data_IF_929039050054
#
_entry.id   IF_929039050054
#
_cell.length_a   1.000
_cell.length_b   1.000
_cell.length_c   1.000
_cell.angle_alpha   90.00
_cell.angle_beta   90.00
_cell.angle_gamma   90.00
#
_symmetry.space_group_name_H-M   'P 1'
#
loop_
_entity.id
_entity.type
_entity.pdbx_description
1 polymer ?
#
# COMPACT_ATOMS: atom_id res chain seq x y z
N UNK A 1 10.03 -4.25 21.51
CA UNK A 1 9.63 -4.44 20.04
C UNK A 1 10.17 -3.58 18.73
N UNK A 2 11.15 -4.22 18.13
CA UNK A 2 11.67 -3.35 16.96
C UNK A 2 10.63 -2.50 15.97
N UNK A 3 10.00 -1.42 15.74
CA UNK A 3 9.14 -0.70 15.41
C UNK A 3 9.22 -1.11 13.79
N UNK A 4 8.25 -1.59 13.27
CA UNK A 4 7.77 -2.21 12.02
C UNK A 4 8.02 -0.85 10.73
N UNK A 5 8.74 -0.95 9.63
CA UNK A 5 8.64 0.40 8.94
C UNK A 5 7.00 0.05 7.62
N UNK A 6 7.07 1.81 8.51
CA UNK A 6 5.31 1.96 7.69
C UNK A 6 5.96 2.39 5.65
N UNK A 7 5.06 2.22 5.52
CA UNK A 7 5.66 2.50 3.43
C UNK A 7 3.76 3.05 3.12
N UNK A 8 3.69 4.26 2.68
CA UNK A 8 2.54 4.96 2.06
C UNK A 8 2.58 4.92 0.53
N UNK A 9 1.42 4.43 0.12
CA UNK A 9 1.60 4.22 -1.93
C UNK A 9 0.41 4.60 -2.27
N UNK A 10 0.84 5.45 -3.23
CA UNK A 10 0.10 5.72 -4.55
C UNK A 10 0.11 4.86 -5.14
N UNK A 11 -1.29 4.65 -5.56
CA UNK A 11 -1.72 3.66 -6.84
C UNK A 11 -2.80 2.70 -6.36
N UNK A 12 -2.93 1.40 -7.32
CA UNK A 12 -3.75 0.90 -7.15
C UNK A 12 -3.40 -0.66 -6.88
N UNK A 13 -4.39 -1.68 -6.00
CA UNK A 13 -4.06 -2.79 -5.43
C UNK A 13 -5.21 -4.19 -5.75
N UNK A 14 -4.73 -5.08 -6.55
CA UNK A 14 -5.38 -6.30 -6.58
C UNK A 14 -6.49 -6.79 -5.27
N UNK A 15 -7.89 -6.85 -5.14
CA UNK A 15 -8.26 -7.00 -4.09
C UNK A 15 -8.99 -8.46 -4.92
N UNK A 16 -9.73 -9.45 -3.56
CA UNK A 16 -9.50 -8.60 -2.10
C UNK A 16 -8.09 -9.22 -1.85
N UNK A 17 -7.36 -8.54 -0.63
CA UNK A 17 -6.58 -8.98 0.27
C UNK A 17 -6.75 -10.07 1.38
N UNK A 18 -6.09 -11.86 1.33
CA UNK A 18 -6.20 -12.36 2.16
C UNK A 18 -5.33 -12.58 2.92
N UNK A 19 -5.24 -12.85 4.10
CA UNK A 19 -4.16 -12.85 5.18
C UNK A 19 -3.24 -14.37 4.71
N UNK A 20 -2.34 -14.77 4.46
CA UNK A 20 -0.97 -15.77 4.27
C UNK A 20 -0.96 -15.27 2.65
N UNK A 21 -1.70 -14.69 1.58
CA UNK A 21 -1.39 -14.57 0.72
C UNK A 21 -0.12 -13.35 0.00
N UNK A 22 0.74 -13.13 -1.09
CA UNK A 22 1.09 -11.68 -1.08
C UNK A 22 -0.15 -11.19 -1.78
N UNK A 23 0.39 -9.60 -1.87
CA UNK A 23 -0.33 -8.63 -2.92
C UNK A 23 0.11 -7.86 -3.87
N UNK A 24 -0.56 -7.70 -4.75
CA UNK A 24 -0.09 -7.50 -6.03
C UNK A 24 -0.79 -5.47 -5.88
N UNK A 25 0.13 -4.82 -6.48
CA UNK A 25 0.01 -3.40 -6.36
C UNK A 25 0.71 -2.72 -7.66
N UNK A 26 0.02 -1.50 -7.72
CA UNK A 26 0.76 -0.80 -9.11
C UNK A 26 1.07 0.57 -8.31
N UNK A 27 2.22 1.03 -8.87
CA UNK A 27 3.16 2.18 -7.78
C UNK A 27 4.05 2.55 -8.95
N UNK A 28 4.41 4.13 -9.48
CA UNK A 28 5.40 4.44 -10.75
C UNK A 28 5.19 3.83 -11.52
N UNK A 29 4.31 3.91 -12.53
CA UNK A 29 4.47 3.16 -13.57
C UNK A 29 4.70 1.26 -13.72
N UNK A 30 4.83 0.73 -12.71
CA UNK A 30 4.95 -0.77 -12.25
C UNK A 30 4.42 -1.59 -11.32
N UNK A 31 4.11 -3.14 -11.45
CA UNK A 31 3.55 -3.76 -10.63
C UNK A 31 4.39 -4.20 -9.92
N UNK A 32 4.25 -4.41 -8.42
CA UNK A 32 5.35 -4.65 -7.35
C UNK A 32 4.10 -5.89 -6.77
N UNK A 33 5.16 -7.01 -6.03
CA UNK A 33 4.43 -7.81 -4.48
C UNK A 33 4.80 -7.86 -3.24
N UNK A 34 4.39 -7.32 -2.44
CA UNK A 34 4.53 -7.40 -1.12
C UNK A 34 4.80 -8.99 -0.99
N UNK A 35 5.80 -9.14 0.46
CA UNK A 35 5.70 -10.31 1.44
C UNK A 35 4.09 -10.76 1.41
N UNK A 36 3.84 -11.49 2.46
CA UNK A 36 2.59 -12.35 3.05
C UNK A 36 2.29 -11.39 4.00
N UNK A 37 0.68 -11.00 3.70
CA UNK A 37 0.37 -10.34 4.47
C UNK A 37 0.07 -10.84 5.83
N UNK A 38 0.23 -10.23 7.24
CA UNK A 38 -0.10 -11.09 8.07
C UNK A 38 -1.39 -10.80 8.94
N UNK A 39 -2.16 -9.70 8.55
CA UNK A 39 -3.19 -8.95 9.17
C UNK A 39 -3.31 -7.82 8.15
N UNK A 40 -5.01 -7.82 8.03
CA UNK A 40 -5.41 -6.73 7.23
C UNK A 40 -5.94 -5.52 8.56
N UNK A 41 -6.05 -4.86 8.16
CA UNK A 41 -6.17 -3.35 9.54
C UNK A 41 -7.27 -2.92 9.08
N UNK A 42 -7.67 -2.17 7.90
CA UNK A 42 -8.28 -1.19 7.20
C UNK A 42 -8.47 -1.76 6.29
N UNK A 43 -10.17 -1.43 5.75
CA UNK A 43 -10.27 -1.52 3.97
C UNK A 43 -11.40 -0.59 4.02
N UNK A 44 -11.08 0.80 3.14
CA UNK A 44 -12.02 1.64 2.51
C UNK A 44 -11.99 1.83 1.37
N UNK A 45 -13.13 2.84 0.85
CA UNK A 45 -12.78 3.05 -0.72
C UNK A 45 -12.07 4.25 -1.45
N UNK A 46 -11.30 4.63 -0.37
CA UNK A 46 -10.34 5.77 -0.37
C UNK A 46 -8.83 4.92 -0.11
N UNK A 47 -8.45 3.69 0.64
CA UNK A 47 -7.25 3.27 0.67
C UNK A 47 -7.38 1.92 1.38
N UNK A 48 -6.51 1.20 1.39
CA UNK A 48 -6.12 -0.14 2.02
C UNK A 48 -5.15 -0.22 3.00
N UNK A 49 -5.50 -0.82 3.98
CA UNK A 49 -3.84 -0.69 5.29
C UNK A 49 -3.86 -2.43 5.41
N UNK A 50 -2.40 -2.59 5.45
CA UNK A 50 -2.21 -4.27 6.15
C UNK A 50 -0.68 -4.21 6.37
N UNK A 51 -0.49 -5.31 6.93
CA UNK A 51 0.97 -5.57 7.72
C UNK A 51 1.07 -6.61 7.07
N UNK A 52 2.80 -6.92 6.18
CA UNK A 52 3.74 -8.11 6.33
C UNK A 52 4.40 -8.37 8.00
N UNK A 53 5.26 -9.28 7.44
CA UNK A 53 5.95 -9.39 8.77
C UNK A 53 7.00 -8.40 8.89
N UNK A 54 7.57 -7.66 8.25
CA UNK A 54 8.79 -6.56 8.33
C UNK A 54 7.58 -5.36 8.03
N UNK A 55 6.89 -5.22 7.52
CA UNK A 55 6.38 -3.92 6.83
C UNK A 55 4.89 -3.20 6.96
N UNK A 56 4.53 -2.30 7.29
CA UNK A 56 3.21 -1.71 7.51
C UNK A 56 2.45 -1.59 5.90
N UNK A 57 1.59 -1.27 5.42
CA UNK A 57 1.56 -0.69 3.87
C UNK A 57 0.01 -0.12 4.16
N UNK A 58 -0.23 1.52 3.28
CA UNK A 58 -0.98 2.52 2.80
C UNK A 58 -1.06 2.32 1.91
N UNK A 59 -2.12 2.03 1.04
CA UNK A 59 -1.85 1.97 -0.32
C UNK A 59 -3.28 2.58 -0.38
N UNK A 60 -3.29 4.00 -1.22
CA UNK A 60 -4.24 5.17 -1.19
C UNK A 60 -4.53 5.15 -2.77
N UNK A 61 -5.92 5.02 -2.97
CA UNK A 61 -6.30 5.05 -4.23
C UNK A 61 -6.93 6.02 -4.67
N UNK A 62 -7.17 7.08 -4.27
CA UNK A 62 -7.47 8.54 -4.21
C UNK A 62 -6.08 9.51 -5.39
N UNK A 63 -4.70 9.19 -4.94
CA UNK A 63 -4.14 9.61 -5.51
C UNK A 63 -3.74 9.10 -6.97
N UNK A 64 -4.49 8.88 -8.08
CA UNK A 64 -3.53 8.71 -9.71
C UNK A 64 -2.01 10.08 -9.23
N UNK A 65 -0.87 9.56 -9.58
CA UNK A 65 0.13 10.38 -9.76
C UNK A 65 -0.03 11.29 -10.83
N UNK A 66 -1.01 12.73 -10.41
CA UNK A 66 -0.82 13.90 -10.28
C UNK A 66 0.67 13.85 -10.20
N UNK A 67 1.27 14.50 -10.96
CA UNK A 67 2.71 15.04 -11.09
C UNK A 67 2.33 16.23 -10.03
N UNK A 68 2.58 15.68 -8.61
CA UNK A 68 2.28 16.83 -7.84
C UNK A 68 4.15 17.89 -7.76
N UNK A 69 3.25 19.32 -8.44
CA UNK A 69 4.25 20.39 -8.97
C UNK A 69 4.67 20.42 -7.72
N UNK A 70 6.06 21.14 -7.15
CA UNK A 70 6.44 21.44 -5.79
C UNK A 70 5.64 22.39 -5.34
N UNK A 71 4.91 22.37 -4.29
CA UNK A 71 4.66 23.50 -3.87
C UNK A 71 5.83 24.65 -3.20
N UNK A 72 5.97 25.72 -4.14
CA UNK A 72 7.43 26.81 -4.08
C UNK A 72 5.95 27.84 -2.36
N UNK A 73 6.46 28.07 -1.38
CA UNK A 73 6.78 28.41 -0.77
C UNK A 73 8.04 29.14 -0.16
#
# INVERSE_FOLDING_TARGET
MKPKKFVQIYGKVVLPIIRGMTVRYFSNGTWKETARVRRVIEVTDAYIKFETDRIRYCIDFGMVEDNAMPIAA
#
